data_IF_863803452319
#
_entry.id   IF_863803452319
#
_cell.length_a   1.000
_cell.length_b   1.000
_cell.length_c   1.000
_cell.angle_alpha   90.00
_cell.angle_beta   90.00
_cell.angle_gamma   90.00
#
_symmetry.space_group_name_H-M   'P 1'
#
loop_
_entity.id
_entity.type
_entity.pdbx_description
1 polymer ?
#
# COMPACT_ATOMS: atom_id res chain seq x y z
N UNK A 1 31.14 -14.47 -4.33
CA UNK A 1 30.74 -13.09 -3.70
C UNK A 1 28.96 -12.99 -3.42
N UNK A 2 28.43 -12.84 -2.80
CA UNK A 2 27.17 -13.39 -2.99
C UNK A 2 26.68 -11.67 -2.28
N UNK A 3 25.90 -11.25 -3.37
CA UNK A 3 25.25 -10.13 -3.19
C UNK A 3 24.48 -9.69 -1.82
N UNK A 4 25.45 -9.05 -1.16
CA UNK A 4 24.36 -8.38 -0.14
C UNK A 4 24.00 -7.19 -0.18
N UNK A 5 22.44 -6.81 0.33
CA UNK A 5 22.06 -5.91 0.41
C UNK A 5 21.70 -4.49 -0.25
N UNK A 6 21.51 -4.59 -1.28
CA UNK A 6 20.83 -3.84 -2.16
C UNK A 6 19.11 -3.68 -2.01
N UNK A 7 19.16 -2.54 -1.21
CA UNK A 7 17.67 -2.19 -1.15
C UNK A 7 17.03 -2.14 -2.21
N UNK A 8 15.91 -2.94 -2.84
CA UNK A 8 15.02 -2.17 -3.61
C UNK A 8 14.53 -0.44 -3.88
N UNK A 9 14.70 0.14 -5.22
CA UNK A 9 14.48 1.74 -4.70
C UNK A 9 13.59 1.98 -6.08
N UNK A 10 12.67 3.01 -6.03
CA UNK A 10 11.58 3.51 -6.26
C UNK A 10 11.73 3.34 -8.03
N UNK A 11 13.55 4.16 -8.57
CA UNK A 11 13.76 4.97 -9.53
C UNK A 11 14.33 3.78 -10.45
N UNK A 12 14.02 2.68 -9.96
CA UNK A 12 14.83 1.35 -10.65
C UNK A 12 13.30 0.70 -11.47
N UNK A 13 12.37 1.22 -11.08
CA UNK A 13 10.45 0.70 -11.27
C UNK A 13 9.90 1.66 -11.79
N UNK A 14 10.16 2.55 -12.90
CA UNK A 14 9.87 3.81 -13.16
C UNK A 14 8.92 3.07 -14.02
N UNK A 15 7.69 3.31 -14.33
CA UNK A 15 6.70 3.36 -15.20
C UNK A 15 6.07 4.94 -16.11
N UNK A 16 5.28 5.06 -17.16
CA UNK A 16 4.54 6.13 -17.60
C UNK A 16 3.58 6.12 -16.55
N UNK A 17 3.45 7.64 -16.13
CA UNK A 17 2.10 7.64 -15.77
C UNK A 17 1.09 8.24 -17.11
N UNK A 18 -0.34 7.80 -16.67
CA UNK A 18 -1.43 8.20 -17.78
C UNK A 18 -2.16 9.39 -17.40
N UNK A 19 -2.29 9.86 -18.48
CA UNK A 19 -2.45 11.27 -18.81
C UNK A 19 -3.92 11.21 -19.35
N UNK A 20 -4.58 10.04 -18.96
CA UNK A 20 -6.33 9.87 -19.85
C UNK A 20 -7.20 10.56 -18.92
N UNK A 21 -8.39 10.29 -19.23
CA UNK A 21 -9.76 10.63 -18.27
C UNK A 21 -9.79 9.46 -17.00
N UNK A 22 -9.72 10.25 -15.96
CA UNK A 22 -9.64 9.54 -14.39
C UNK A 22 -11.19 9.30 -14.62
N UNK A 23 -11.00 7.82 -14.29
CA UNK A 23 -12.25 6.92 -13.46
C UNK A 23 -12.38 7.10 -11.91
N UNK A 24 -13.05 7.93 -11.22
CA UNK A 24 -12.67 7.82 -9.68
C UNK A 24 -13.75 6.51 -9.23
N UNK A 25 -13.11 5.70 -8.47
CA UNK A 25 -13.87 4.78 -7.41
C UNK A 25 -15.00 5.18 -7.16
N UNK A 26 -15.94 4.28 -7.06
CA UNK A 26 -17.23 4.62 -6.76
C UNK A 26 -17.34 4.83 -5.13
N UNK A 27 -16.60 4.47 -4.55
CA UNK A 27 -16.85 4.53 -2.88
C UNK A 27 -15.99 6.00 -2.36
N UNK A 28 -15.24 6.76 -2.92
CA UNK A 28 -15.27 8.30 -2.40
C UNK A 28 -16.43 8.81 -3.57
N UNK A 29 -16.59 10.29 -2.63
CA UNK A 29 -17.03 11.38 -2.69
C UNK A 29 -16.72 12.76 -2.62
N UNK A 30 -16.79 13.92 -3.55
CA UNK A 30 -16.51 15.15 -2.94
C UNK A 30 -17.78 15.60 -2.08
N UNK A 31 -18.12 16.20 -0.98
CA UNK A 31 -18.08 16.64 -0.44
C UNK A 31 -18.56 18.33 -1.42
N UNK A 32 -19.93 18.78 -0.09
CA UNK A 32 -19.74 20.31 -0.61
C UNK A 32 -18.76 21.13 -0.42
N UNK A 33 -18.01 20.92 0.79
CA UNK A 33 -17.01 21.69 1.00
C UNK A 33 -15.69 21.17 0.42
N UNK A 34 -15.89 20.78 -0.59
CA UNK A 34 -14.34 19.91 -1.25
C UNK A 34 -13.74 19.04 -1.11
N UNK A 35 -13.89 18.72 0.27
CA UNK A 35 -13.01 17.19 0.88
C UNK A 35 -13.68 15.97 0.22
N UNK A 36 -12.86 14.85 0.01
CA UNK A 36 -13.12 13.65 0.03
C UNK A 36 -13.27 12.94 1.19
N UNK A 37 -14.18 12.27 0.52
CA UNK A 37 -14.77 11.31 2.03
C UNK A 37 -15.35 9.91 1.44
N UNK A 38 -15.17 8.62 1.79
CA UNK A 38 -15.23 8.01 1.31
C UNK A 38 -16.94 7.48 1.73
N UNK A 39 -17.00 6.18 1.59
CA UNK A 39 -19.00 5.66 1.56
C UNK A 39 -19.08 5.80 3.39
N UNK A 40 -18.37 5.70 4.59
CA UNK A 40 -18.37 6.33 5.71
C UNK A 40 -18.38 7.08 6.38
N UNK A 41 -18.12 8.31 5.04
CA UNK A 41 -17.95 9.79 5.27
C UNK A 41 -16.65 10.36 5.97
N UNK A 42 -15.72 9.20 6.17
CA UNK A 42 -14.36 9.70 6.59
C UNK A 42 -13.78 10.30 5.65
N UNK A 43 -12.46 10.88 5.65
CA UNK A 43 -11.79 12.00 5.28
C UNK A 43 -10.53 10.84 4.11
N UNK A 44 -10.62 11.07 2.98
CA UNK A 44 -9.00 10.28 2.58
C UNK A 44 -8.83 11.16 1.34
N UNK A 45 -7.88 10.88 0.62
CA UNK A 45 -7.03 12.01 -0.23
C UNK A 45 -7.75 11.76 -1.17
N UNK A 46 -6.97 12.69 -1.82
CA UNK A 46 -8.17 12.68 -3.65
C UNK A 46 -7.58 11.40 -4.15
N UNK A 47 -8.29 11.23 -5.20
CA UNK A 47 -8.35 9.95 -5.98
C UNK A 47 -7.41 10.30 -7.23
N UNK A 48 -6.37 10.45 -6.84
CA UNK A 48 -5.35 10.84 -8.34
C UNK A 48 -4.36 9.77 -8.31
N UNK A 49 -3.62 9.54 -9.49
CA UNK A 49 -2.49 8.51 -9.36
C UNK A 49 -1.31 8.82 -8.79
N UNK A 50 -1.23 7.95 -7.74
CA UNK A 50 -0.37 7.72 -6.57
C UNK A 50 0.37 6.46 -6.24
N UNK A 51 -0.34 5.83 -7.85
CA UNK A 51 1.03 4.11 -8.01
C UNK A 51 0.55 3.91 -8.98
N UNK A 52 1.91 2.85 -9.82
CA UNK A 52 2.34 2.43 -10.81
C UNK A 52 1.88 3.05 -11.94
N UNK A 53 1.90 4.26 -12.24
CA UNK A 53 1.37 4.59 -13.23
C UNK A 53 -0.21 5.42 -13.56
N UNK A 54 -0.72 4.64 -13.01
CA UNK A 54 -1.90 4.54 -13.26
C UNK A 54 -3.05 3.95 -12.16
N UNK A 55 -2.49 4.00 -10.84
CA UNK A 55 -3.22 3.35 -10.02
C UNK A 55 -3.71 4.57 -8.57
N UNK A 56 -5.02 4.25 -8.08
CA UNK A 56 -4.99 5.55 -6.71
C UNK A 56 -5.09 4.06 -5.64
N UNK A 57 -3.71 3.94 -4.71
CA UNK A 57 -4.17 3.27 -3.78
C UNK A 57 -4.89 4.54 -2.49
N UNK A 58 -6.25 4.17 -1.94
CA UNK A 58 -6.87 4.41 -0.99
C UNK A 58 -6.04 4.26 0.46
N UNK A 59 -6.06 4.26 1.42
CA UNK A 59 -5.43 4.23 2.72
C UNK A 59 -6.62 4.27 3.96
N UNK A 60 -7.31 3.20 4.23
CA UNK A 60 -8.40 3.45 5.42
C UNK A 60 -7.63 3.08 6.69
N UNK A 61 -8.60 3.57 7.53
CA UNK A 61 -8.28 3.25 9.59
C UNK A 61 -9.49 3.33 9.81
N UNK A 62 -9.63 2.32 10.51
CA UNK A 62 -10.58 2.11 11.44
C UNK A 62 -10.14 2.55 13.30
N UNK A 63 -8.84 2.86 13.45
CA UNK A 63 -8.44 2.93 14.76
C UNK A 63 -7.03 2.57 15.11
N UNK A 64 -7.01 2.25 16.00
CA UNK A 64 -5.46 1.94 16.74
C UNK A 64 -5.15 0.09 16.42
N UNK A 65 -4.57 0.02 15.22
CA UNK A 65 -4.23 -1.63 14.87
C UNK A 65 -4.86 -1.72 13.56
N UNK A 66 -5.63 -1.18 13.10
CA UNK A 66 -6.36 -1.23 11.83
C UNK A 66 -6.15 -0.53 10.67
N UNK A 67 -5.87 -1.07 9.51
CA UNK A 67 -5.14 -0.37 8.17
C UNK A 67 -5.50 -1.10 7.35
N UNK A 68 -6.31 -0.95 6.59
CA UNK A 68 -6.99 -1.54 4.81
C UNK A 68 -6.81 -0.85 3.54
N UNK A 69 -6.00 -1.57 2.54
CA UNK A 69 -5.61 -0.70 1.01
C UNK A 69 -7.09 -1.18 -0.02
N UNK A 70 -7.53 -0.18 -0.28
CA UNK A 70 -8.04 -0.35 -1.78
C UNK A 70 -7.15 0.10 -3.07
N UNK A 71 -7.19 -0.50 -4.19
CA UNK A 71 -6.94 -0.34 -5.23
C UNK A 71 -7.51 -0.21 -6.57
N UNK A 72 -7.60 1.52 -6.89
CA UNK A 72 -8.56 1.70 -8.20
C UNK A 72 -7.67 1.56 -9.59
N UNK A 73 -7.92 1.34 -10.77
CA UNK A 73 -7.49 1.67 -11.95
C UNK A 73 -8.06 2.54 -12.48
N UNK A 74 -7.56 4.23 -12.02
CA UNK A 74 -8.23 5.38 -12.84
C UNK A 74 -8.38 5.63 -14.02
N UNK A 75 -7.70 4.17 -14.94
CA UNK A 75 -8.10 4.29 -16.22
C UNK A 75 -9.58 3.86 -17.01
N UNK A 76 -9.98 3.14 -16.02
CA UNK A 76 -11.42 2.38 -15.93
C UNK A 76 -12.48 2.33 -14.67
N UNK A 77 -12.21 3.02 -13.45
CA UNK A 77 -12.69 3.02 -12.53
C UNK A 77 -12.80 1.02 -11.99
N UNK A 78 -11.94 0.46 -12.11
CA UNK A 78 -12.00 -0.69 -11.72
C UNK A 78 -11.33 -0.75 -10.09
N UNK A 79 -12.05 -1.32 -9.52
CA UNK A 79 -11.06 -1.96 -8.20
C UNK A 79 -10.24 -3.42 -8.38
N UNK A 80 -9.23 -3.22 -7.24
CA UNK A 80 -8.01 -4.56 -7.86
C UNK A 80 -7.97 -4.63 -5.96
N UNK A 81 -8.15 -5.99 -5.72
CA UNK A 81 -8.04 -6.77 -4.45
C UNK A 81 -6.60 -7.57 -4.49
N UNK A 82 -5.45 -6.44 -4.83
CA UNK A 82 -4.09 -6.80 -5.29
C UNK A 82 -3.25 -6.31 -3.94
N UNK A 83 -3.95 -5.72 -3.27
CA UNK A 83 -3.67 -4.91 -1.76
C UNK A 83 -4.15 -5.91 -1.22
N UNK A 84 -5.58 -6.73 -0.79
CA UNK A 84 -6.12 -6.99 0.48
C UNK A 84 -5.21 -7.75 1.38
N UNK A 85 -4.07 -8.73 0.69
CA UNK A 85 -3.08 -9.35 1.74
C UNK A 85 -2.41 -8.78 2.72
N UNK A 86 -2.41 -7.38 2.39
CA UNK A 86 -1.64 -6.54 3.31
C UNK A 86 -2.18 -5.49 4.47
N UNK A 87 -3.57 -5.76 4.45
CA UNK A 87 -4.72 -4.81 5.24
C UNK A 87 -4.40 -5.86 6.43
N UNK A 88 -4.32 -5.18 7.64
CA UNK A 88 -4.65 -5.01 8.73
C UNK A 88 -6.25 -5.03 9.72
N UNK A 89 -6.96 -5.79 10.02
CA UNK A 89 -8.04 -5.79 10.59
C UNK A 89 -8.02 -6.68 11.72
N UNK A 90 -9.21 -6.30 12.55
CA UNK A 90 -9.59 -6.92 14.03
C UNK A 90 -10.04 -7.83 13.85
N UNK A 91 -9.18 -9.44 14.78
CA UNK A 91 -8.20 -9.45 15.64
C UNK A 91 -6.99 -8.86 14.49
N UNK A 92 -5.98 -7.97 15.16
CA UNK A 92 -4.99 -8.18 14.60
C UNK A 92 -4.14 -9.26 13.65
N UNK A 93 -3.42 -8.85 12.78
CA UNK A 93 -3.22 -10.21 12.32
C UNK A 93 -1.53 -10.88 12.99
N UNK A 94 -1.42 -11.90 12.85
CA UNK A 94 -0.28 -12.30 13.54
C UNK A 94 0.82 -12.90 13.00
N UNK A 95 2.14 -13.41 13.25
CA UNK A 95 3.09 -13.70 12.43
C UNK A 95 2.98 -15.12 13.34
N UNK A 96 4.04 -15.86 12.16
CA UNK A 96 3.97 -17.38 12.50
C UNK A 96 4.75 -17.96 13.89
N UNK A 97 4.99 -16.64 14.13
CA UNK A 97 5.56 -16.87 16.02
C UNK A 97 4.34 -16.09 17.40
N UNK A 98 3.49 -15.63 16.37
CA UNK A 98 2.83 -15.18 17.42
C UNK A 98 2.28 -13.73 17.82
N UNK A 99 3.50 -13.23 17.28
CA UNK A 99 3.15 -11.59 17.42
C UNK A 99 2.09 -11.10 16.76
N UNK A 100 1.38 -9.38 16.77
CA UNK A 100 0.51 -8.98 16.22
C UNK A 100 1.28 -8.01 15.41
N UNK A 101 1.25 -7.58 14.51
CA UNK A 101 2.07 -6.78 13.51
C UNK A 101 0.83 -5.20 12.77
N UNK A 102 1.22 -4.43 12.28
CA UNK A 102 0.89 -3.26 11.16
C UNK A 102 1.63 -3.34 10.50
N UNK A 103 1.00 -3.54 9.12
CA UNK A 103 1.33 -3.76 7.68
C UNK A 103 1.35 -2.03 7.17
N UNK A 104 2.55 -1.30 6.69
CA UNK A 104 2.59 0.01 6.41
C UNK A 104 3.09 -0.25 4.94
N UNK A 105 2.32 0.29 3.98
CA UNK A 105 3.09 0.28 2.28
C UNK A 105 3.64 1.73 1.96
N UNK A 106 4.91 1.48 1.34
CA UNK A 106 5.45 2.68 0.63
C UNK A 106 5.42 2.50 -0.93
N UNK A 107 4.85 3.68 -1.50
CA UNK A 107 4.75 3.41 -2.54
C UNK A 107 5.03 4.84 -3.26
N UNK A 108 5.11 4.68 -5.15
CA UNK A 108 5.30 6.21 -5.72
C UNK A 108 3.87 6.15 -6.76
N UNK A 109 4.03 7.32 -7.18
CA UNK A 109 2.89 7.47 -8.37
C UNK A 109 3.45 6.97 -9.76
N UNK A 110 4.91 7.51 -10.42
CA UNK A 110 5.62 6.62 -11.34
C UNK A 110 6.15 5.28 -10.85
N UNK A 111 6.49 4.23 -10.03
CA UNK A 111 6.93 3.19 -9.96
C UNK A 111 6.11 2.45 -9.49
N UNK A 112 5.87 1.12 -10.17
CA UNK A 112 5.58 -0.51 -10.18
C UNK A 112 5.64 -1.08 -9.02
N UNK A 113 6.67 -0.62 -7.64
CA UNK A 113 7.74 -0.95 -6.48
C UNK A 113 6.89 -0.67 -5.11
N UNK A 114 6.57 -1.93 -4.52
CA UNK A 114 5.35 -1.55 -3.32
C UNK A 114 6.64 -2.14 -2.41
N UNK A 115 6.92 -1.23 -1.12
CA UNK A 115 7.20 -1.81 -0.05
C UNK A 115 6.63 -2.23 0.81
N UNK A 116 6.51 -2.95 1.43
CA UNK A 116 5.58 -3.11 3.00
C UNK A 116 6.73 -3.65 4.17
N UNK A 117 6.28 -2.66 4.85
CA UNK A 117 7.00 -2.72 6.41
C UNK A 117 5.81 -3.02 7.33
N UNK A 118 6.49 -4.44 8.06
CA UNK A 118 5.86 -4.68 9.54
C UNK A 118 6.15 -4.09 10.62
N UNK A 119 5.81 -3.54 11.50
CA UNK A 119 5.81 -2.95 12.63
C UNK A 119 4.96 -4.25 13.37
N UNK A 120 6.19 -5.23 14.05
CA UNK A 120 5.66 -6.10 14.85
C UNK A 120 5.82 -6.02 16.41
N UNK A 121 4.46 -5.92 17.13
CA UNK A 121 4.62 -5.96 18.34
C UNK A 121 5.23 -7.11 19.06
N UNK A 122 5.75 -6.90 20.26
CA UNK A 122 7.05 -7.70 20.99
C UNK A 122 6.46 -7.33 22.44
N UNK A 123 5.55 -6.48 22.64
CA UNK A 123 5.45 -6.32 24.14
C UNK A 123 6.25 -5.06 24.57
N UNK A 124 7.05 -5.21 25.25
CA UNK A 124 8.07 -4.57 25.51
C UNK A 124 9.44 -3.80 24.29
N UNK A 125 9.22 -4.23 22.77
CA UNK A 125 9.72 -3.98 22.06
C UNK A 125 8.90 -4.26 21.11
N UNK A 126 9.62 -2.89 19.92
CA UNK A 126 8.99 -3.29 18.57
C UNK A 126 10.08 -4.06 17.27
N UNK A 127 9.85 -4.73 16.42
CA UNK A 127 10.78 -5.15 15.12
C UNK A 127 10.18 -4.89 14.22
N UNK A 128 11.03 -4.31 13.60
CA UNK A 128 10.66 -3.93 11.86
C UNK A 128 10.48 -4.77 10.67
N UNK A 129 10.19 -5.13 10.12
CA UNK A 129 10.69 -6.61 8.88
C UNK A 129 9.67 -5.62 7.83
N UNK A 130 10.93 -6.00 6.87
CA UNK A 130 10.05 -4.84 5.68
C UNK A 130 10.63 -6.43 4.20
N UNK A 131 9.40 -5.99 3.21
CA UNK A 131 9.29 -6.44 2.14
C UNK A 131 9.48 -5.97 1.03
N UNK A 132 10.23 -6.10 0.14
CA UNK A 132 9.73 -5.40 -1.33
C UNK A 132 9.00 -6.39 -2.47
N UNK A 133 7.77 -5.32 -3.14
CA UNK A 133 7.30 -6.13 -4.34
C UNK A 133 6.76 -5.42 -5.49
N UNK A 134 6.99 -6.23 -6.64
CA UNK A 134 6.60 -5.58 -8.08
C UNK A 134 4.75 -5.94 -8.52
N UNK A 135 4.22 -4.70 -8.84
CA UNK A 135 2.93 -5.05 -9.35
C UNK A 135 3.02 -5.04 -10.63
N UNK A 136 2.55 -6.05 -10.86
CA UNK A 136 2.54 -6.41 -12.51
C UNK A 136 1.29 -7.37 -12.85
N UNK A 137 0.56 -7.14 -13.89
CA UNK A 137 -0.63 -8.36 -14.62
C UNK A 137 -1.60 -8.43 -13.29
N UNK A 138 -1.59 -7.54 -13.01
CA UNK A 138 -3.02 -7.44 -11.54
C UNK A 138 -2.58 -7.76 -10.14
N UNK A 139 -1.44 -8.29 -10.19
CA UNK A 139 -0.77 -8.78 -9.03
C UNK A 139 0.84 -8.48 -8.12
N UNK A 140 0.90 -8.42 -7.15
CA UNK A 140 2.11 -8.19 -6.34
C UNK A 140 2.80 -9.01 -6.03
N UNK A 141 4.14 -9.25 -7.01
CA UNK A 141 5.11 -10.54 -6.73
C UNK A 141 6.04 -9.75 -5.89
N UNK A 142 6.53 -10.66 -4.68
CA UNK A 142 8.31 -10.83 -3.98
C UNK A 142 9.01 -10.40 -4.99
N UNK A 143 9.72 -9.42 -4.70
CA UNK A 143 11.30 -9.63 -5.04
C UNK A 143 12.64 -9.22 -4.35
N UNK A 144 12.15 -9.70 -2.90
CA UNK A 144 13.04 -10.00 -1.86
C UNK A 144 12.35 -10.83 -0.88
N UNK A 145 13.62 -11.45 0.00
CA UNK A 145 13.50 -11.67 1.19
C UNK A 145 12.57 -10.54 2.14
N UNK A 146 12.28 -11.23 3.22
CA UNK A 146 11.70 -10.13 4.11
C UNK A 146 12.55 -10.23 5.12
N UNK A 147 13.55 -9.12 5.45
CA UNK A 147 14.65 -8.26 6.27
C UNK A 147 14.06 -7.74 7.30
N UNK A 148 14.94 -8.22 8.57
CA UNK A 148 14.59 -7.36 9.69
C UNK A 148 15.11 -6.27 9.99
N UNK A 149 14.63 -5.42 9.22
CA UNK A 149 14.91 -4.19 9.24
C UNK A 149 14.63 -2.92 8.04
N UNK A 150 14.02 -1.95 9.09
CA UNK A 150 13.00 -1.17 7.60
C UNK A 150 14.16 -0.08 7.08
N UNK A 151 13.81 0.23 5.89
CA UNK A 151 13.59 1.73 5.32
C UNK A 151 12.94 2.91 6.04
N UNK A 152 13.95 3.91 5.21
CA UNK A 152 13.36 5.29 5.77
C UNK A 152 13.18 6.04 4.05
N UNK A 153 11.38 6.32 4.52
CA UNK A 153 11.18 6.80 2.59
C UNK A 153 10.25 8.26 3.43
#
# INVERSE_FOLDING_TARGET
>A
MAAQDARPRFEYYKVSRYQGRVHLPKWIQRSSSGEWRDDAGKLVDPPEVNFAGRYYIGVHSCGTGCRYYTMTDLSSGRELKALFPFSTAEPPPKTRDGFEYLAILYYQADSKLIVAQYLIDLGQRSECRERAFVFENGRVKPITKTRRSCSTF
#
